data_IF_322805733526
#
_entry.id   IF_322805733526
#
_cell.length_a   1.000
_cell.length_b   1.000
_cell.length_c   1.000
_cell.angle_alpha   90.00
_cell.angle_beta   90.00
_cell.angle_gamma   90.00
#
_symmetry.space_group_name_H-M   'P 1'
#
loop_
_entity.id
_entity.type
_entity.pdbx_description
1 polymer ?
#
# COMPACT_ATOMS: atom_id res chain seq x y z
N UNK A 1 24.55 31.13 31.22
CA UNK A 1 23.13 29.35 30.68
C UNK A 1 23.57 29.46 29.24
N UNK A 2 23.87 28.08 28.54
CA UNK A 2 24.26 28.08 27.31
C UNK A 2 22.53 27.82 26.82
N UNK A 3 22.44 28.31 25.62
CA UNK A 3 21.01 28.53 25.33
C UNK A 3 21.73 27.15 24.69
N UNK A 4 20.75 26.15 24.50
CA UNK A 4 20.71 25.23 23.64
C UNK A 4 20.16 25.18 22.06
N UNK A 5 20.81 25.53 21.18
CA UNK A 5 20.26 26.61 20.17
C UNK A 5 20.43 25.11 19.03
N UNK A 6 20.04 24.13 19.54
CA UNK A 6 19.51 23.26 18.85
C UNK A 6 17.94 23.86 18.42
N UNK A 7 18.14 24.39 17.39
CA UNK A 7 16.79 24.75 16.62
C UNK A 7 16.10 23.34 15.67
N UNK A 8 15.07 23.19 16.37
CA UNK A 8 14.52 21.78 15.53
C UNK A 8 14.24 22.35 14.19
N UNK A 9 14.99 21.67 12.84
CA UNK A 9 14.67 21.86 11.95
C UNK A 9 12.97 22.07 11.05
N UNK A 10 13.13 23.21 10.52
CA UNK A 10 11.30 23.10 10.31
C UNK A 10 10.65 22.07 9.56
N UNK A 11 11.52 20.94 8.68
CA UNK A 11 11.16 19.56 7.88
C UNK A 11 11.97 18.86 8.77
N UNK A 12 11.56 18.27 9.86
CA UNK A 12 12.01 17.14 10.98
C UNK A 12 12.43 15.54 10.45
N UNK A 13 11.32 15.46 9.21
CA UNK A 13 11.49 14.04 8.37
C UNK A 13 12.53 14.32 7.49
N UNK A 14 13.47 13.17 7.04
CA UNK A 14 14.60 12.91 6.41
C UNK A 14 14.81 11.46 5.62
N UNK A 15 14.42 11.62 3.93
CA UNK A 15 14.32 10.02 3.26
C UNK A 15 15.48 10.60 2.44
N UNK A 16 16.26 9.10 2.08
CA UNK A 16 17.47 8.83 1.54
C UNK A 16 17.21 7.46 0.37
N UNK A 17 17.36 8.06 -0.51
CA UNK A 17 16.87 7.12 -1.78
C UNK A 17 17.81 6.87 -2.65
N UNK A 18 18.21 5.72 -3.66
CA UNK A 18 19.08 5.31 -4.39
C UNK A 18 18.21 4.60 -5.80
N UNK A 19 17.98 5.70 -6.84
CA UNK A 19 17.88 5.34 -8.50
C UNK A 19 18.16 3.90 -8.87
N UNK A 20 17.77 3.72 -9.97
CA UNK A 20 18.31 2.69 -10.93
C UNK A 20 19.62 2.98 -11.32
N UNK A 21 20.05 3.69 -11.56
CA UNK A 21 21.66 4.65 -12.37
C UNK A 21 22.04 4.84 -10.47
N UNK A 22 21.93 4.38 -9.71
CA UNK A 22 22.43 4.59 -8.32
C UNK A 22 23.42 6.07 -7.57
N UNK A 23 22.24 6.93 -8.56
CA UNK A 23 22.09 8.23 -7.71
C UNK A 23 21.27 7.89 -6.54
N UNK A 24 21.89 8.50 -5.37
CA UNK A 24 21.62 8.79 -4.08
C UNK A 24 21.27 10.23 -4.37
N UNK A 25 19.95 10.12 -3.69
CA UNK A 25 19.07 11.43 -3.81
C UNK A 25 18.44 11.84 -2.20
N UNK A 26 18.02 13.36 -1.71
CA UNK A 26 17.83 13.08 -0.14
C UNK A 26 16.68 14.25 0.03
N UNK A 27 15.56 14.00 0.36
CA UNK A 27 14.10 14.82 0.26
C UNK A 27 14.08 14.93 1.89
N UNK A 28 12.94 16.04 2.20
CA UNK A 28 12.50 16.61 3.49
C UNK A 28 10.99 16.88 3.90
N UNK A 29 10.65 16.54 4.64
CA UNK A 29 9.31 16.44 4.74
C UNK A 29 8.86 17.26 6.37
N UNK A 30 7.83 17.55 6.34
CA UNK A 30 6.79 18.39 7.27
C UNK A 30 6.52 17.21 8.55
N UNK A 31 5.39 16.56 7.90
CA UNK A 31 5.04 15.40 8.27
C UNK A 31 5.81 13.86 8.03
N UNK A 32 5.49 12.81 8.73
CA UNK A 32 5.47 11.52 8.73
C UNK A 32 5.30 10.78 7.97
N UNK A 33 3.42 10.81 7.65
CA UNK A 33 2.41 10.35 6.35
C UNK A 33 3.16 10.58 5.31
N UNK A 34 3.37 12.33 4.71
CA UNK A 34 4.10 12.32 3.80
C UNK A 34 5.30 11.89 3.05
N UNK A 35 5.81 11.74 3.88
CA UNK A 35 7.33 10.77 3.79
C UNK A 35 7.42 9.24 3.54
N UNK A 36 6.07 8.76 4.54
CA UNK A 36 5.91 7.51 3.86
C UNK A 36 5.47 7.40 2.54
N UNK A 37 4.09 8.34 2.16
CA UNK A 37 3.72 7.87 1.09
C UNK A 37 4.79 8.10 -0.10
N UNK A 38 5.63 9.20 -0.10
CA UNK A 38 6.66 9.49 -1.24
C UNK A 38 7.95 8.53 -1.12
N UNK A 39 7.99 7.64 0.32
CA UNK A 39 8.96 6.62 0.53
C UNK A 39 7.96 5.48 -0.53
N UNK A 40 6.81 5.22 -0.45
CA UNK A 40 6.01 4.36 -1.23
C UNK A 40 5.93 4.56 -2.75
N UNK A 41 5.71 5.38 -3.08
CA UNK A 41 6.14 5.90 -4.54
C UNK A 41 7.37 5.60 -5.57
N UNK A 42 8.16 6.03 -4.68
CA UNK A 42 9.65 5.67 -4.86
C UNK A 42 9.92 4.32 -5.13
N UNK A 43 9.68 3.64 -4.21
CA UNK A 43 10.02 2.07 -4.13
C UNK A 43 9.29 1.36 -5.43
N UNK A 44 8.28 2.15 -5.79
CA UNK A 44 7.22 1.43 -7.12
C UNK A 44 7.32 1.80 -8.04
N UNK A 45 8.66 3.09 -8.14
CA UNK A 45 9.72 3.40 -9.12
C UNK A 45 11.08 2.83 -9.50
N UNK A 46 11.25 1.58 -8.82
CA UNK A 46 12.43 0.92 -8.43
C UNK A 46 13.76 1.59 -7.87
N UNK A 47 12.93 2.82 -6.60
CA UNK A 47 14.39 3.48 -5.98
C UNK A 47 14.09 2.52 -4.91
N UNK A 48 15.84 2.38 -4.22
CA UNK A 48 16.18 1.59 -2.60
C UNK A 48 16.31 2.61 -2.07
N UNK A 49 15.16 2.45 -1.20
CA UNK A 49 15.25 3.37 0.38
C UNK A 49 16.67 2.83 1.24
N UNK A 50 16.88 3.82 1.54
CA UNK A 50 18.39 3.73 2.18
C UNK A 50 18.28 4.35 3.63
N UNK A 51 17.43 5.24 3.79
CA UNK A 51 16.97 5.48 5.21
C UNK A 51 16.04 6.68 5.43
N UNK A 52 15.45 6.50 6.23
CA UNK A 52 14.12 7.33 6.74
C UNK A 52 13.83 7.72 8.26
N UNK A 53 14.27 8.55 8.62
CA UNK A 53 14.21 9.06 9.92
C UNK A 53 13.45 10.38 10.63
N UNK A 54 13.34 10.43 11.59
CA UNK A 54 12.76 11.71 11.93
C UNK A 54 13.88 11.84 12.83
N UNK A 55 14.68 13.51 12.31
CA UNK A 55 15.91 13.87 12.82
C UNK A 55 15.71 14.25 14.26
N UNK A 56 14.52 15.04 14.86
CA UNK A 56 14.02 15.82 15.74
C UNK A 56 13.63 14.73 17.01
N UNK A 57 13.54 13.95 16.52
CA UNK A 57 13.47 12.39 17.97
C UNK A 57 14.39 11.77 17.78
N UNK A 58 15.58 12.07 16.66
CA UNK A 58 16.53 10.61 16.08
C UNK A 58 15.76 9.32 16.25
N UNK A 59 14.50 9.23 15.77
CA UNK A 59 14.10 7.75 15.60
C UNK A 59 13.94 7.55 13.85
N UNK A 60 14.33 6.20 14.03
CA UNK A 60 14.01 5.57 12.06
C UNK A 60 12.18 5.76 11.89
N UNK A 61 12.34 6.12 10.81
CA UNK A 61 10.76 5.85 10.84
C UNK A 61 10.52 4.50 9.80
N UNK A 62 9.60 3.90 10.00
CA UNK A 62 9.02 2.77 9.52
C UNK A 62 8.11 2.63 7.99
N UNK A 63 8.97 2.23 6.93
CA UNK A 63 8.20 2.69 5.95
C UNK A 63 7.70 1.20 5.61
N UNK A 64 5.93 1.66 5.36
CA UNK A 64 5.50 0.57 5.01
C UNK A 64 6.05 -0.38 3.83
N UNK A 65 6.03 -1.86 4.15
CA UNK A 65 6.53 -2.66 3.01
C UNK A 65 5.45 -2.31 2.22
N UNK A 66 6.08 -2.77 0.66
CA UNK A 66 4.97 -1.96 -0.15
C UNK A 66 4.03 -3.41 -0.34
N UNK A 67 2.87 -2.36 -0.50
CA UNK A 67 1.88 -3.24 -0.74
C UNK A 67 1.40 -4.00 -1.59
N UNK A 68 1.98 -5.34 -2.00
CA UNK A 68 1.98 -6.19 -3.29
C UNK A 68 0.93 -6.75 -3.45
N UNK A 69 0.54 -6.69 -4.91
CA UNK A 69 -0.64 -7.82 -5.21
C UNK A 69 -0.43 -8.89 -4.68
N UNK A 70 -0.01 -9.29 -3.93
CA UNK A 70 0.37 -11.03 -3.11
C UNK A 70 -0.43 -10.33 -1.45
N UNK A 71 -0.29 -9.19 -1.15
CA UNK A 71 -0.73 -8.28 0.09
C UNK A 71 -2.04 -8.94 -0.24
N UNK A 72 -2.70 -8.01 -1.22
CA UNK A 72 -3.97 -7.95 -1.51
C UNK A 72 -4.77 -9.18 -1.84
N UNK A 73 -4.22 -10.05 -2.57
CA UNK A 73 -4.24 -11.24 -2.80
C UNK A 73 -4.93 -11.99 -1.13
N UNK A 74 -3.95 -11.94 -0.26
CA UNK A 74 -4.28 -12.65 0.51
C UNK A 74 -5.00 -12.02 1.67
N UNK A 75 -5.18 -10.95 1.72
CA UNK A 75 -6.36 -9.69 2.48
C UNK A 75 -7.96 -10.21 1.71
N UNK A 76 -7.57 -10.48 0.39
CA UNK A 76 -8.91 -10.99 0.35
C UNK A 76 -9.72 -12.31 0.43
N UNK A 77 -8.19 -13.20 -0.27
CA UNK A 77 -8.78 -14.25 0.66
C UNK A 77 -9.20 -14.62 2.16
N UNK A 78 -8.71 -14.01 2.63
CA UNK A 78 -8.82 -13.83 4.05
C UNK A 78 -10.05 -13.33 4.61
N UNK A 79 -10.63 -12.36 4.20
CA UNK A 79 -12.03 -12.04 4.08
C UNK A 79 -12.85 -13.14 3.89
N UNK A 80 -12.53 -14.42 2.42
CA UNK A 80 -13.33 -14.75 1.69
C UNK A 80 -13.67 -16.20 2.41
N UNK A 81 -12.75 -16.98 2.92
CA UNK A 81 -12.04 -17.53 3.63
C UNK A 81 -13.26 -17.43 5.38
N UNK A 82 -12.91 -16.87 5.81
CA UNK A 82 -13.16 -16.20 6.65
C UNK A 82 -15.37 -16.06 6.55
N UNK A 83 -15.74 -15.20 5.57
CA UNK A 83 -17.38 -15.58 5.13
C UNK A 83 -17.46 -16.86 4.99
N UNK A 84 -16.79 -17.79 4.62
CA UNK A 84 -17.14 -19.25 4.38
C UNK A 84 -16.93 -19.99 5.21
N UNK A 85 -16.26 -20.01 6.67
CA UNK A 85 -16.10 -20.43 7.70
C UNK A 85 -17.30 -20.10 8.70
N UNK A 86 -17.84 -18.57 8.31
CA UNK A 86 -19.18 -18.49 9.38
C UNK A 86 -20.38 -19.31 8.42
N UNK A 87 -20.19 -20.06 7.11
CA UNK A 87 -21.13 -20.36 6.69
C UNK A 87 -22.35 -19.81 6.08
N UNK A 88 -21.54 -18.64 5.31
CA UNK A 88 -22.69 -17.84 4.68
C UNK A 88 -22.95 -18.32 2.93
N UNK A 89 -23.80 -18.19 2.52
CA UNK A 89 -24.39 -19.03 1.19
C UNK A 89 -24.43 -18.22 -0.22
N UNK A 90 -23.94 -17.14 0.23
CA UNK A 90 -24.11 -15.87 -0.82
C UNK A 90 -22.68 -14.65 0.06
N UNK A 91 -21.91 -14.88 -0.97
CA UNK A 91 -20.80 -13.64 -0.27
C UNK A 91 -20.49 -12.63 -1.35
N UNK A 92 -20.28 -11.33 -1.09
CA UNK A 92 -20.05 -10.54 -1.87
C UNK A 92 -18.54 -9.80 -0.89
N UNK A 93 -17.95 -9.62 -1.64
CA UNK A 93 -16.56 -8.71 -1.12
C UNK A 93 -17.12 -7.31 -1.50
N UNK A 94 -16.45 -6.16 -0.75
CA UNK A 94 -16.61 -5.23 -1.25
C UNK A 94 -15.00 -4.75 -1.04
N UNK A 95 -14.59 -3.57 -1.87
CA UNK A 95 -13.21 -3.19 -1.57
C UNK A 95 -13.19 -1.98 -2.11
N UNK A 96 -13.43 -1.33 -0.54
CA UNK A 96 -13.00 -0.11 -0.53
C UNK A 96 -11.95 0.45 -0.92
N UNK A 97 -11.41 1.45 -2.00
CA UNK A 97 -10.62 2.15 -2.25
C UNK A 97 -9.97 3.62 -1.87
N UNK A 98 -9.07 3.82 -1.77
CA UNK A 98 -8.72 5.44 -1.49
C UNK A 98 -9.25 6.76 -2.43
N UNK A 99 -9.42 6.13 -3.36
CA UNK A 99 -9.66 6.54 -4.74
C UNK A 99 -11.55 7.34 -5.24
N UNK A 100 -11.92 6.77 -3.92
CA UNK A 100 -13.73 7.29 -4.36
C UNK A 100 -14.71 5.80 -4.51
N UNK A 101 -13.61 5.15 -5.15
CA UNK A 101 -14.53 3.52 -5.59
C UNK A 101 -14.29 2.54 -4.84
N UNK A 102 -15.83 1.94 -4.93
CA UNK A 102 -15.78 1.03 -4.61
C UNK A 102 -15.76 -0.76 -5.65
N UNK A 103 -15.10 -1.55 -5.14
CA UNK A 103 -15.45 -2.56 -6.04
C UNK A 103 -16.16 -3.64 -5.38
N UNK A 104 -17.08 -4.33 -6.24
CA UNK A 104 -17.46 -5.67 -5.22
C UNK A 104 -17.37 -7.13 -6.33
N UNK A 105 -16.85 -7.81 -5.30
CA UNK A 105 -16.45 -9.46 -5.76
C UNK A 105 -17.37 -9.93 -5.88
N UNK A 106 -18.71 -10.92 -6.41
CA UNK A 106 -19.26 -12.16 -6.34
C UNK A 106 -19.00 -13.29 -5.98
N UNK A 107 -19.15 -14.36 -5.66
CA UNK A 107 -18.89 -15.88 -5.52
C UNK A 107 -20.28 -16.39 -6.31
N UNK A 108 -20.32 -17.11 -7.30
CA UNK A 108 -21.08 -16.94 -7.86
C UNK A 108 -21.44 -19.07 -8.55
N UNK A 109 -22.48 -19.28 -9.20
CA UNK A 109 -22.14 -20.82 -9.13
C UNK A 109 -21.48 -20.92 -10.64
N UNK A 110 -20.48 -20.16 -11.58
CA UNK A 110 -20.10 -19.68 -12.71
C UNK A 110 -18.55 -19.65 -11.99
N UNK A 111 -18.21 -19.00 -11.14
CA UNK A 111 -16.75 -18.39 -10.80
C UNK A 111 -17.41 -17.30 -9.67
N UNK A 112 -15.77 -16.20 -10.11
CA UNK A 112 -16.09 -15.22 -9.36
C UNK A 112 -16.24 -14.08 -10.20
N UNK A 113 -17.23 -13.27 -10.22
CA UNK A 113 -17.37 -12.05 -10.98
C UNK A 113 -17.60 -10.97 -10.29
N UNK A 114 -16.56 -10.08 -10.73
CA UNK A 114 -16.43 -8.34 -10.14
C UNK A 114 -16.93 -7.58 -11.42
N UNK A 115 -17.45 -6.21 -10.66
CA UNK A 115 -18.31 -5.38 -11.53
C UNK A 115 -17.49 -4.58 -12.16
N UNK A 116 -16.66 -4.72 -12.06
CA UNK A 116 -15.12 -3.42 -12.88
C UNK A 116 -14.77 -4.84 -14.05
N UNK A 117 -15.05 -5.90 -14.33
CA UNK A 117 -15.11 -6.90 -15.23
C UNK A 117 -15.88 -7.33 -16.11
N UNK A 118 -16.23 -7.66 -17.07
CA UNK A 118 -17.36 -8.17 -18.04
C UNK A 118 -16.94 -9.85 -17.95
N UNK A 119 -16.33 -10.47 -17.09
CA UNK A 119 -16.05 -11.33 -17.81
C UNK A 119 -15.80 -12.41 -16.27
N UNK A 120 -16.25 -13.51 -16.06
CA UNK A 120 -15.90 -14.19 -14.78
C UNK A 120 -14.64 -15.00 -14.59
N UNK A 121 -13.91 -15.30 -13.50
CA UNK A 121 -13.24 -15.46 -12.67
C UNK A 121 -12.82 -17.07 -12.37
N UNK A 122 -12.28 -18.11 -12.69
CA UNK A 122 -12.09 -19.43 -12.04
C UNK A 122 -12.14 -19.59 -10.45
N UNK A 123 -11.12 -18.51 -10.36
CA UNK A 123 -10.31 -18.45 -9.02
C UNK A 123 -10.40 -16.95 -8.43
N UNK A 124 -10.50 -16.63 -6.98
CA UNK A 124 -10.57 -15.88 -6.27
C UNK A 124 -9.11 -15.01 -6.21
N UNK A 125 -7.98 -15.95 -6.45
CA UNK A 125 -6.66 -15.17 -6.51
C UNK A 125 -6.82 -14.69 -7.96
N UNK A 126 -6.57 -14.84 -9.02
CA UNK A 126 -7.23 -14.59 -10.35
C UNK A 126 -7.75 -13.00 -10.57
N UNK A 127 -8.77 -13.65 -10.06
CA UNK A 127 -10.03 -12.11 -9.99
C UNK A 127 -9.30 -11.20 -8.93
N UNK A 128 -8.88 -10.80 -7.87
CA UNK A 128 -8.01 -10.32 -6.91
C UNK A 128 -6.68 -9.58 -8.00
N UNK A 129 -5.64 -10.14 -8.64
CA UNK A 129 -4.32 -10.24 -9.20
C UNK A 129 -5.06 -9.29 -10.27
N UNK A 130 -6.14 -9.83 -11.04
CA UNK A 130 -6.39 -8.70 -12.05
C UNK A 130 -7.42 -7.32 -11.51
N UNK A 131 -7.67 -7.17 -10.56
CA UNK A 131 -8.58 -6.02 -10.01
C UNK A 131 -7.39 -5.20 -9.65
N UNK A 132 -6.29 -5.98 -8.42
CA UNK A 132 -5.08 -5.00 -8.79
C UNK A 132 -4.48 -4.32 -8.94
N UNK A 133 -4.10 -4.98 -10.57
CA UNK A 133 -2.90 -4.44 -11.30
C UNK A 133 -3.61 -3.38 -12.36
N UNK A 134 -5.22 -4.04 -12.65
CA UNK A 134 -5.51 -2.73 -13.32
C UNK A 134 -6.50 -1.71 -13.09
N UNK A 135 -6.84 -1.80 -11.64
CA UNK A 135 -7.88 -0.88 -11.06
C UNK A 135 -7.11 0.08 -9.89
N UNK A 136 -6.02 -0.70 -9.05
CA UNK A 136 -6.09 -0.26 -7.78
C UNK A 136 -3.97 0.29 -8.09
N UNK A 137 -3.85 -0.02 -9.00
CA UNK A 137 -2.44 0.73 -9.27
C UNK A 137 -2.50 1.73 -10.81
#
# INVERSE_FOLDING_TARGET
MNQNTFAKPETPFLLLTEDIDRSVSYYWWNDEKSMQDDAVERRGNGERIILAVEISSYRKVEIPPEYMVNDFIEEVNNAYEDAKKQGFDSIVLAIDTDMEDTYYISDTPAGFQCDAFDFVFEDIDSMAEALFNEKLI
#
